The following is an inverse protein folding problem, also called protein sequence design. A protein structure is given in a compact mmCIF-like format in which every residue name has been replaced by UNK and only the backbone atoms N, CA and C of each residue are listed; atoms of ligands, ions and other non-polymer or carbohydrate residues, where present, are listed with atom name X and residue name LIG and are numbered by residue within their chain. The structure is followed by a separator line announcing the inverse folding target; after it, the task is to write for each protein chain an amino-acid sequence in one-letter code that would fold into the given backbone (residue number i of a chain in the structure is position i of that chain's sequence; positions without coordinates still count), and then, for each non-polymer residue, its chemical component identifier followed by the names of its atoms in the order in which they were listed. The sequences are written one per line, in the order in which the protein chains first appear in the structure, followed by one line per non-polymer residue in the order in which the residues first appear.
data_IF_913831865204
#
_entry.id   IF_913831865204
#
_cell.length_a   1.000
_cell.length_b   1.000
_cell.length_c   1.000
_cell.angle_alpha   90.00
_cell.angle_beta   90.00
_cell.angle_gamma   90.00
#
_symmetry.space_group_name_H-M   'P 1'
#
loop_
_entity.id
_entity.type
_entity.pdbx_description
1 polymer ?
#
# COMPACT_ATOMS: atom_id res chain seq x y z
N UNK A 1 1.63 18.56 -13.36
CA UNK A 1 2.33 17.20 -13.40
C UNK A 1 2.65 16.24 -12.68
N UNK A 2 2.22 15.25 -13.49
CA UNK A 2 1.82 13.80 -12.82
C UNK A 2 3.59 12.90 -12.65
N UNK A 3 4.47 13.36 -11.85
CA UNK A 3 5.25 12.55 -11.87
C UNK A 3 5.30 11.32 -11.83
N UNK A 4 6.02 10.59 -12.75
CA UNK A 4 5.86 9.40 -12.69
C UNK A 4 6.40 8.38 -11.68
N UNK A 5 5.38 7.72 -11.16
CA UNK A 5 5.76 7.02 -9.74
C UNK A 5 5.88 5.52 -10.51
N UNK A 6 7.13 5.24 -10.77
CA UNK A 6 7.78 4.15 -10.37
C UNK A 6 7.52 2.69 -9.44
N UNK A 7 6.48 2.09 -9.58
CA UNK A 7 5.68 1.36 -8.75
C UNK A 7 6.98 0.78 -7.81
N UNK A 8 6.57 0.46 -6.41
CA UNK A 8 7.38 -0.22 -5.59
C UNK A 8 7.20 -1.51 -5.72
N UNK A 9 8.20 -2.24 -5.69
CA UNK A 9 8.51 -3.74 -5.91
C UNK A 9 8.04 -4.16 -3.89
N UNK A 10 7.79 -5.20 -3.70
CA UNK A 10 7.61 -5.68 -2.39
C UNK A 10 7.95 -7.18 -2.28
N UNK A 11 8.53 -7.65 -1.66
CA UNK A 11 9.18 -8.95 -1.83
C UNK A 11 8.31 -9.76 -0.04
N UNK A 12 7.44 -11.03 -0.88
CA UNK A 12 6.48 -11.32 -0.01
C UNK A 12 7.63 -12.97 1.40
N UNK A 13 6.50 -13.55 1.92
CA UNK A 13 6.87 -14.18 3.03
C UNK A 13 7.94 -15.50 1.95
N UNK A 14 7.12 -15.78 1.17
CA UNK A 14 7.77 -16.78 -0.06
C UNK A 14 8.46 -16.48 -1.35
N UNK A 15 9.35 -15.05 -0.82
CA UNK A 15 10.48 -15.14 -1.68
C UNK A 15 9.82 -13.88 -2.84
N UNK A 16 8.66 -14.15 -3.57
CA UNK A 16 8.31 -13.66 -4.56
C UNK A 16 8.56 -12.11 -4.55
N UNK A 17 8.18 -11.20 -5.57
CA UNK A 17 8.22 -10.08 -5.91
C UNK A 17 6.89 -9.34 -6.18
N UNK A 18 6.12 -8.11 -5.92
CA UNK A 18 4.90 -8.11 -6.37
C UNK A 18 4.96 -6.22 -6.69
N UNK A 19 4.24 -5.70 -7.30
CA UNK A 19 4.24 -4.27 -6.91
C UNK A 19 3.27 -3.77 -5.66
N UNK A 20 3.45 -3.39 -5.08
CA UNK A 20 2.64 -2.69 -4.39
C UNK A 20 1.28 -2.22 -4.08
N UNK A 21 0.37 -2.85 -3.56
CA UNK A 21 -1.27 -2.51 -4.46
C UNK A 21 -1.30 -1.71 -3.42
N UNK A 22 -1.66 -0.32 -3.57
CA UNK A 22 -2.71 0.55 -2.27
C UNK A 22 -3.55 0.30 -2.02
N UNK A 23 -4.55 -0.50 -3.02
CA UNK A 23 -6.35 -1.04 -2.95
C UNK A 23 -6.43 -2.41 -1.57
N UNK A 24 -5.11 -2.84 -1.89
CA UNK A 24 -5.17 -4.31 -0.86
C UNK A 24 -5.21 -3.27 0.39
N UNK A 25 -4.38 -2.81 0.86
CA UNK A 25 -4.43 -1.94 2.05
C UNK A 25 -5.65 -1.62 2.93
N UNK A 26 -6.24 -0.34 1.67
CA UNK A 26 -7.34 -0.11 2.02
C UNK A 26 -8.87 -0.86 1.77
N UNK A 27 -9.01 -2.05 1.29
CA UNK A 27 -9.47 -3.04 1.63
C UNK A 27 -9.40 -4.10 2.83
N UNK A 28 -8.28 -4.23 3.05
CA UNK A 28 -7.79 -4.93 4.40
C UNK A 28 -8.13 -4.07 5.84
N UNK A 29 -8.33 -2.87 5.57
CA UNK A 29 -8.28 -1.82 6.92
C UNK A 29 -10.07 -1.62 6.78
N UNK A 30 -10.91 -1.63 5.32
CA UNK A 30 -12.35 -1.79 5.81
C UNK A 30 -12.66 -3.01 6.33
N UNK A 31 -12.38 -4.12 5.36
CA UNK A 31 -12.85 -5.40 6.04
C UNK A 31 -12.47 -5.67 7.71
N UNK A 32 -11.41 -4.34 8.66
CA UNK A 32 -11.12 -5.01 9.73
C UNK A 32 -12.20 -3.71 10.90
N UNK A 33 -13.23 -3.34 9.90
CA UNK A 33 -14.09 -2.06 10.59
C UNK A 33 -14.08 -0.85 10.72
N UNK A 34 -12.68 -0.59 10.21
CA UNK A 34 -12.23 1.10 9.94
C UNK A 34 -13.09 1.55 8.79
N UNK A 35 -13.38 2.87 9.56
CA UNK A 35 -13.90 3.93 8.16
C UNK A 35 -12.74 4.04 6.89
N UNK A 36 -13.60 4.47 6.32
CA UNK A 36 -13.22 5.03 4.81
C UNK A 36 -12.09 6.35 4.98
N UNK A 37 -12.32 7.08 5.77
CA UNK A 37 -11.15 8.07 6.52
C UNK A 37 -10.04 7.20 6.97
N UNK A 38 -10.27 6.43 7.47
CA UNK A 38 -9.23 5.93 8.58
C UNK A 38 -8.35 5.22 7.66
N UNK A 39 -9.28 4.46 6.80
CA UNK A 39 -8.33 3.45 5.83
C UNK A 39 -6.98 4.03 4.82
N UNK A 40 -7.67 5.55 4.23
CA UNK A 40 -6.86 6.38 3.67
C UNK A 40 -6.25 6.78 4.08
N UNK A 41 -6.24 7.48 5.40
CA UNK A 41 -5.02 8.03 6.08
C UNK A 41 -4.05 6.64 6.73
N UNK A 42 -4.17 5.48 6.81
CA UNK A 42 -3.59 4.56 6.89
C UNK A 42 -2.41 4.22 5.73
N UNK A 43 -3.14 4.16 4.41
CA UNK A 43 -2.30 3.99 3.24
C UNK A 43 -1.46 4.63 2.50
N UNK A 44 -1.85 6.17 2.98
CA UNK A 44 -1.06 7.39 2.86
C UNK A 44 0.91 7.13 3.77
N UNK A 45 0.48 6.79 5.02
CA UNK A 45 0.90 7.27 5.75
C UNK A 45 2.21 5.67 5.45
N UNK A 46 1.41 4.34 4.81
CA UNK A 46 2.18 3.20 4.76
C UNK A 46 3.26 3.75 3.46
N UNK A 47 2.68 3.97 2.89
CA UNK A 47 3.12 4.78 1.14
C UNK A 47 4.30 5.67 1.37
N UNK A 48 4.23 6.58 2.73
CA UNK A 48 5.40 7.61 2.56
C UNK A 48 6.56 6.79 3.54
N UNK A 49 6.48 5.48 4.13
CA UNK A 49 7.53 4.13 4.55
C UNK A 49 8.00 3.80 3.60
N UNK A 50 6.88 3.51 2.11
CA UNK A 50 7.68 2.49 1.27
C UNK A 50 8.95 2.80 0.79
N UNK A 51 9.34 1.51 0.82
CA UNK A 51 11.19 1.52 0.12
C UNK A 51 10.63 -0.06 -0.73
N UNK A 52 11.69 0.12 -1.61
CA UNK A 52 11.66 -1.48 -2.39
C UNK A 52 12.56 -2.72 -1.70
N UNK A 53 11.79 -3.62 -1.03
CA UNK A 53 11.96 -4.61 -0.56
C UNK A 53 11.11 -5.52 -0.28
#
# INVERSE_FOLDING_TARGET
MKGLVLGVFITKANGSRQLFDRGKVVRTCLRMGVNQRIAFDIVNEVERQLYDG
#
